data_IF_433328037891
#
_entry.id   IF_433328037891
#
_cell.length_a   1.000
_cell.length_b   1.000
_cell.length_c   1.000
_cell.angle_alpha   90.00
_cell.angle_beta   90.00
_cell.angle_gamma   90.00
#
_symmetry.space_group_name_H-M   'P 1'
#
loop_
_entity.id
_entity.type
_entity.pdbx_description
1 polymer ?
#
# COMPACT_ATOMS: atom_id res chain seq x y z
N UNK A 1 20.94 -18.37 -3.22
CA UNK A 1 20.98 -18.59 -1.84
C UNK A 1 19.14 -18.68 -1.95
N UNK A 2 18.57 -19.34 -1.39
CA UNK A 2 16.61 -19.41 -1.75
C UNK A 2 16.69 -18.84 -0.84
N UNK A 3 15.80 -17.42 -1.49
CA UNK A 3 15.27 -16.77 0.03
C UNK A 3 13.79 -16.69 -0.14
N UNK A 4 13.20 -17.22 1.31
CA UNK A 4 12.27 -17.14 1.88
C UNK A 4 11.11 -16.70 1.86
N UNK A 5 10.53 -15.83 1.04
CA UNK A 5 9.13 -15.09 1.79
C UNK A 5 7.99 -15.33 2.08
N UNK A 6 7.61 -15.28 3.53
CA UNK A 6 6.36 -15.40 4.53
C UNK A 6 5.44 -14.19 4.10
N UNK A 7 4.22 -14.63 3.24
CA UNK A 7 3.12 -14.28 3.00
C UNK A 7 2.58 -13.97 4.19
N UNK A 8 2.13 -12.99 4.92
CA UNK A 8 1.42 -12.33 5.81
C UNK A 8 -0.11 -11.67 5.65
N UNK A 9 -0.98 -12.92 5.70
CA UNK A 9 -2.30 -11.53 5.65
C UNK A 9 -3.14 -11.37 6.98
N UNK A 10 -3.57 -10.52 6.91
CA UNK A 10 -4.69 -10.21 8.09
C UNK A 10 -5.99 -10.08 7.89
N UNK A 11 -7.24 -10.11 8.43
CA UNK A 11 -9.02 -10.49 8.47
C UNK A 11 -9.21 -9.07 8.58
N UNK A 12 -9.28 -7.78 8.24
CA UNK A 12 -10.10 -6.69 8.85
C UNK A 12 -12.09 -6.47 8.36
N UNK A 13 -12.68 -5.75 8.60
CA UNK A 13 -13.63 -5.25 8.49
C UNK A 13 -13.67 -4.43 7.63
N UNK A 14 -14.23 -4.40 6.49
CA UNK A 14 -14.13 -3.14 5.25
C UNK A 14 -15.51 -2.01 5.87
N UNK A 15 -14.37 -0.49 6.14
CA UNK A 15 -15.29 0.32 6.64
C UNK A 15 -16.19 1.41 5.38
N UNK A 16 -15.96 0.87 4.39
CA UNK A 16 -16.63 1.19 2.84
C UNK A 16 -16.58 0.26 2.07
N UNK A 17 -17.42 0.60 0.97
CA UNK A 17 -16.85 -0.30 -0.57
C UNK A 17 -16.06 -0.52 -1.02
N UNK A 18 -15.27 -1.41 -1.05
CA UNK A 18 -13.95 -1.35 -1.66
C UNK A 18 -13.49 -2.81 -2.75
N UNK A 19 -15.01 -2.73 -2.90
CA UNK A 19 -15.26 -3.52 -4.45
C UNK A 19 -14.45 -3.15 -5.90
N UNK A 20 -13.87 -2.18 -5.96
CA UNK A 20 -13.41 -1.32 -7.00
C UNK A 20 -11.25 -1.35 -6.50
N UNK A 21 -11.36 -1.55 -5.36
CA UNK A 21 -9.79 -1.50 -4.62
C UNK A 21 -9.01 -2.48 -4.50
N UNK A 22 -9.45 -3.92 -5.37
CA UNK A 22 -8.44 -5.07 -5.26
C UNK A 22 -7.45 -4.64 -5.76
N UNK A 23 -6.07 -4.78 -4.82
CA UNK A 23 -4.64 -4.62 -5.73
C UNK A 23 -4.47 -3.04 -5.08
N UNK A 24 -5.10 -2.33 -4.16
CA UNK A 24 -4.70 -0.98 -4.05
C UNK A 24 -4.32 -0.95 -2.36
N UNK A 25 -3.51 -0.10 -2.02
CA UNK A 25 -3.51 0.42 -0.76
C UNK A 25 -4.65 0.62 0.54
N UNK A 26 -4.76 -0.29 1.25
CA UNK A 26 -5.72 0.41 2.34
C UNK A 26 -5.49 0.65 3.57
N UNK A 27 -6.14 1.50 4.43
CA UNK A 27 -5.79 2.18 5.85
C UNK A 27 -6.90 1.77 6.77
N UNK A 28 -6.33 1.82 8.14
CA UNK A 28 -7.42 2.19 8.94
C UNK A 28 -8.41 3.37 8.80
N UNK A 29 -9.67 3.51 9.66
CA UNK A 29 -10.49 4.50 10.18
C UNK A 29 -9.75 4.46 11.10
N UNK A 30 -10.40 5.48 12.15
CA UNK A 30 -10.49 5.61 13.69
C UNK A 30 -11.14 4.72 14.54
N UNK A 31 -11.95 3.85 14.17
CA UNK A 31 -12.75 2.56 14.35
C UNK A 31 -11.89 1.30 14.28
N UNK A 32 -10.90 1.14 13.55
CA UNK A 32 -9.79 0.00 12.87
C UNK A 32 -10.55 -0.76 11.74
N UNK A 33 -11.28 -0.43 11.03
CA UNK A 33 -11.92 -0.83 9.44
C UNK A 33 -11.27 -0.02 8.64
N UNK A 34 -11.24 -1.31 7.83
CA UNK A 34 -10.20 -1.13 6.64
C UNK A 34 -10.69 -0.05 5.70
N UNK A 35 -10.25 1.03 4.89
CA UNK A 35 -10.51 1.81 4.35
C UNK A 35 -9.70 2.28 2.92
N UNK A 36 -10.71 2.80 1.64
CA UNK A 36 -9.47 3.29 0.82
C UNK A 36 -8.61 4.08 1.61
N UNK A 37 -6.97 3.77 1.01
CA UNK A 37 -5.83 4.68 1.42
C UNK A 37 -5.79 5.64 0.45
N UNK A 38 -6.65 7.03 0.12
CA UNK A 38 -6.50 8.09 -0.59
C UNK A 38 -5.83 9.08 -0.21
N UNK A 39 -4.55 9.25 0.89
CA UNK A 39 -4.04 10.16 1.45
C UNK A 39 -2.76 9.83 1.06
N UNK A 40 -1.72 10.90 0.09
CA UNK A 40 -0.31 11.11 0.09
C UNK A 40 0.21 11.32 1.61
N UNK A 41 -0.52 12.34 2.56
CA UNK A 41 -0.28 12.93 3.18
C UNK A 41 -0.52 12.16 4.86
N UNK A 42 0.51 12.17 5.99
CA UNK A 42 0.09 11.72 7.26
C UNK A 42 -0.56 12.21 8.15
N UNK A 43 -1.49 13.33 7.95
CA UNK A 43 -1.72 14.16 9.09
C UNK A 43 -4.01 13.40 9.22
N UNK A 44 -3.99 12.48 8.77
CA UNK A 44 -5.77 12.27 9.01
C UNK A 44 -5.95 10.78 8.40
N UNK A 45 -7.17 10.67 8.48
CA UNK A 45 -7.38 8.99 8.33
C UNK A 45 -7.80 8.67 6.52
N UNK A 46 -7.10 7.78 6.06
CA UNK A 46 -6.03 6.26 7.15
C UNK A 46 -4.75 7.03 7.89
N UNK A 47 -4.52 6.64 8.57
CA UNK A 47 -3.23 7.49 9.39
C UNK A 47 -1.86 7.03 8.83
N UNK A 48 -1.81 5.50 8.40
CA UNK A 48 -0.82 4.92 7.30
C UNK A 48 -1.43 3.66 6.83
N UNK A 49 -0.87 3.63 5.66
CA UNK A 49 -1.06 2.16 4.43
C UNK A 49 -0.55 1.08 6.09
N UNK A 50 -1.69 0.19 5.98
CA UNK A 50 -1.77 -1.11 6.38
C UNK A 50 -1.28 -2.03 5.88
N UNK A 51 -1.66 -2.30 4.33
CA UNK A 51 -1.35 -3.44 3.40
C UNK A 51 -1.92 -3.48 1.72
N UNK A 52 -2.06 -4.24 1.14
CA UNK A 52 -3.01 -4.07 -0.32
C UNK A 52 -4.06 -5.16 0.35
N UNK A 53 -4.76 -4.62 -0.40
CA UNK A 53 -6.33 -5.30 -0.33
C UNK A 53 -6.41 -6.46 -1.35
N UNK A 54 -6.85 -7.86 -1.50
CA UNK A 54 -6.87 -8.59 -2.14
C UNK A 54 -8.12 -9.00 -2.86
N UNK A 55 -9.32 -8.81 -1.41
CA UNK A 55 -10.47 -9.50 -1.92
C UNK A 55 -11.15 -7.80 -2.61
N UNK A 56 -12.92 -7.99 -2.44
CA UNK A 56 -13.93 -6.94 -3.40
C UNK A 56 -14.80 -7.19 -2.24
N UNK A 57 -14.18 -6.93 -0.78
CA UNK A 57 -15.92 -6.52 -0.12
C UNK A 57 -16.74 -5.63 -0.02
N UNK A 58 -18.00 -5.65 0.39
CA UNK A 58 -18.68 -4.28 0.76
C UNK A 58 -18.39 -4.15 1.94
N UNK A 59 -18.59 -2.39 2.34
CA UNK A 59 -18.77 -2.15 3.57
C UNK A 59 -19.96 -2.97 4.58
N UNK A 60 -18.90 -3.46 5.48
CA UNK A 60 -19.35 -4.28 6.48
C UNK A 60 -19.00 -5.41 6.63
N UNK A 61 -18.39 -5.98 5.51
CA UNK A 61 -17.79 -7.39 5.63
C UNK A 61 -16.65 -7.24 5.63
N UNK A 62 -16.46 -8.89 5.83
CA UNK A 62 -14.58 -9.15 6.07
C UNK A 62 -14.02 -8.74 4.56
N UNK A 63 -12.77 -8.89 4.87
CA UNK A 63 -12.17 -8.00 3.85
C UNK A 63 -10.18 -8.99 4.13
N UNK A 64 -9.42 -9.56 3.50
CA UNK A 64 -8.12 -9.59 3.25
C UNK A 64 -7.27 -8.96 3.22
N UNK A 65 -6.34 -8.66 3.88
CA UNK A 65 -5.27 -7.36 3.74
C UNK A 65 -3.82 -8.00 4.17
N UNK A 66 -3.27 -8.08 2.83
CA UNK A 66 -1.76 -8.77 2.49
C UNK A 66 -0.23 -7.61 3.35
N UNK A 67 -0.34 -7.69 4.40
CA UNK A 67 0.81 -7.36 4.72
C UNK A 67 2.46 -6.93 5.01
N UNK A 68 2.50 -8.26 4.55
CA UNK A 68 4.34 -8.70 3.94
C UNK A 68 4.03 -10.10 3.07
N UNK A 69 5.13 -9.67 2.71
CA UNK A 69 5.74 -10.87 1.24
C UNK A 69 5.57 -10.34 -0.22
N UNK A 70 5.28 -11.14 -0.65
CA UNK A 70 5.04 -10.36 -2.58
C UNK A 70 4.11 -10.16 -2.90
N UNK A 71 3.01 -9.09 -2.72
CA UNK A 71 1.66 -8.57 -3.50
C UNK A 71 1.81 -7.85 -5.07
N UNK A 72 0.71 -8.04 -5.55
CA UNK A 72 0.54 -7.10 -6.89
C UNK A 72 -0.12 -5.95 -6.35
N UNK A 73 0.14 -4.94 -6.99
CA UNK A 73 -0.38 -3.74 -6.33
C UNK A 73 -0.24 -2.60 -7.80
N UNK A 74 -1.36 -1.71 -7.78
CA UNK A 74 -1.51 -0.82 -8.94
C UNK A 74 -0.38 0.47 -8.88
N UNK A 75 0.13 0.07 -9.75
CA UNK A 75 1.33 1.51 -9.92
C UNK A 75 0.73 2.70 -10.09
N UNK A 76 0.80 3.61 -9.69
CA UNK A 76 0.50 4.97 -9.62
C UNK A 76 1.07 5.98 -11.64
N UNK A 77 2.19 5.37 -11.28
CA UNK A 77 3.29 5.78 -12.72
C UNK A 77 4.21 4.70 -12.62
N UNK A 78 5.00 5.08 -13.58
CA UNK A 78 6.97 4.51 -13.87
C UNK A 78 7.33 3.91 -12.71
N UNK A 79 7.50 2.53 -12.82
CA UNK A 79 8.28 2.52 -11.45
C UNK A 79 9.71 1.16 -11.89
N UNK A 80 10.70 1.39 -11.60
CA UNK A 80 11.55 0.44 -11.78
C UNK A 80 12.13 -0.53 -11.02
N UNK A 81 12.56 -1.31 -10.77
CA UNK A 81 12.98 -2.80 -10.02
C UNK A 81 14.07 -2.01 -9.04
N UNK A 82 13.95 -2.50 -7.78
CA UNK A 82 14.49 -1.83 -6.32
C UNK A 82 14.07 -0.66 -6.16
N UNK A 83 12.83 0.11 -6.58
CA UNK A 83 12.78 1.36 -6.24
C UNK A 83 11.80 1.10 -4.78
N UNK A 84 12.04 1.85 -4.04
CA UNK A 84 11.40 2.08 -2.70
C UNK A 84 9.94 2.81 -2.86
N UNK A 85 8.77 2.30 -2.57
CA UNK A 85 7.31 2.48 -2.82
C UNK A 85 6.75 3.68 -1.65
N UNK A 86 6.41 4.91 -2.03
CA UNK A 86 5.12 5.54 -1.42
C UNK A 86 4.00 5.47 -2.13
N UNK A 87 2.99 5.47 -1.02
CA UNK A 87 1.22 5.56 -1.11
C UNK A 87 1.10 7.01 -2.04
N UNK A 88 0.66 6.86 -3.28
CA UNK A 88 -0.14 7.65 -3.90
C UNK A 88 -1.36 7.96 -3.48
N UNK A 89 -2.03 9.02 -4.01
CA UNK A 89 -3.98 9.03 -4.31
C UNK A 89 -4.61 7.47 -4.46
N UNK A 90 -5.36 7.12 -3.95
CA UNK A 90 -6.19 5.95 -4.89
C UNK A 90 -5.78 5.04 -4.42
N UNK A 91 -4.92 4.94 -3.94
CA UNK A 91 -4.19 3.52 -3.34
C UNK A 91 -2.90 3.27 -3.83
N UNK A 92 -2.69 3.36 -4.88
CA UNK A 92 -1.72 2.84 -5.83
C UNK A 92 -0.07 3.51 -5.59
N UNK A 93 0.82 3.10 -5.71
CA UNK A 93 2.01 3.43 -5.29
C UNK A 93 2.88 4.17 -6.37
N UNK A 94 3.95 4.98 -6.16
CA UNK A 94 5.14 5.59 -6.52
C UNK A 94 6.13 5.00 -5.94
N UNK A 95 7.71 5.64 -7.14
CA UNK A 95 8.79 5.70 -6.21
C UNK A 95 8.84 6.77 -5.06
N UNK A 96 9.47 5.98 -4.33
CA UNK A 96 9.84 7.50 -2.66
C UNK A 96 10.47 8.34 -3.43
N UNK A 97 9.70 9.56 -3.62
CA UNK A 97 10.29 11.36 -3.60
C UNK A 97 11.61 11.21 -2.49
N UNK A 98 11.54 12.84 -2.53
CA UNK A 98 12.49 13.57 -1.68
C UNK A 98 11.43 14.19 -0.80
N UNK A 99 11.71 13.26 0.52
CA UNK A 99 11.15 13.79 1.83
C UNK A 99 11.81 15.33 2.51
N UNK A 100 10.95 16.27 2.29
CA UNK A 100 11.42 17.92 2.72
C UNK A 100 12.10 17.46 4.76
N UNK A 101 12.69 17.84 4.67
CA UNK A 101 13.39 18.00 6.11
C UNK A 101 12.32 18.49 6.72
N UNK A 102 11.89 17.75 8.26
CA UNK A 102 10.82 18.22 8.63
C UNK A 102 9.71 17.39 8.80
N UNK A 103 9.87 16.56 7.18
CA UNK A 103 8.76 15.83 7.56
C UNK A 103 8.63 14.79 7.58
N UNK A 104 8.09 13.49 7.05
CA UNK A 104 8.17 11.84 6.99
C UNK A 104 6.85 11.40 5.83
N UNK A 105 7.27 10.19 5.46
CA UNK A 105 6.78 9.71 4.35
C UNK A 105 6.59 8.10 4.93
N UNK A 106 5.76 7.39 4.42
CA UNK A 106 5.67 6.02 4.22
C UNK A 106 6.46 5.34 3.00
N UNK A 107 6.94 4.27 3.15
CA UNK A 107 7.57 3.10 2.67
C UNK A 107 6.67 2.08 2.30
N UNK A 108 5.97 1.32 1.36
CA UNK A 108 5.15 0.19 1.01
C UNK A 108 5.75 -0.84 0.73
N UNK A 109 7.18 -0.69 0.33
CA UNK A 109 7.52 -1.86 -0.17
C UNK A 109 8.47 -1.34 -1.16
N UNK A 110 9.70 -2.65 -1.63
CA UNK A 110 10.07 -2.07 -2.78
C UNK A 110 9.81 -3.12 -4.19
N UNK A 111 9.72 -2.44 -5.39
CA UNK A 111 9.29 -2.82 -6.66
C UNK A 111 10.49 -4.08 -7.02
N UNK A 112 9.94 -5.54 -7.21
CA UNK A 112 10.60 -6.56 -7.67
C UNK A 112 10.27 -6.53 -9.35
N UNK A 113 9.24 -5.87 -9.78
CA UNK A 113 9.57 -6.34 -11.24
C UNK A 113 9.55 -4.36 -11.68
N UNK A 114 9.52 -3.74 -13.36
CA UNK A 114 9.40 -2.40 -13.36
C UNK A 114 8.04 -2.60 -13.94
N UNK A 115 7.37 -1.66 -14.30
CA UNK A 115 6.29 -0.90 -15.33
C UNK A 115 6.00 0.06 -15.75
N UNK A 116 6.04 -0.01 -17.00
CA UNK A 116 5.94 1.66 -17.60
C UNK A 116 4.56 2.68 -17.56
N UNK A 117 3.68 2.48 -16.76
CA UNK A 117 2.13 2.99 -17.25
C UNK A 117 1.57 3.25 -15.38
N UNK A 118 0.92 4.07 -15.38
CA UNK A 118 -0.27 4.46 -14.66
C UNK A 118 -1.19 2.90 -14.88
N UNK A 119 -1.58 2.24 -13.90
CA UNK A 119 -2.80 1.27 -13.42
C UNK A 119 -2.20 -0.03 -14.05
N UNK A 120 -0.94 -0.39 -14.22
CA UNK A 120 -0.08 -1.49 -14.30
C UNK A 120 0.07 -2.24 -12.50
N UNK A 121 -0.52 -3.61 -13.08
CA UNK A 121 0.52 -4.53 -11.66
C UNK A 121 2.03 -4.50 -11.70
N UNK A 122 2.77 -3.83 -10.64
CA UNK A 122 3.69 -4.27 -10.23
C UNK A 122 4.01 -5.51 -9.08
N UNK A 123 4.97 -6.16 -8.90
CA UNK A 123 5.32 -7.12 -7.98
C UNK A 123 5.98 -6.08 -6.73
N UNK A 124 5.84 -6.28 -5.95
CA UNK A 124 6.35 -5.60 -4.47
C UNK A 124 6.03 -6.11 -3.71
N UNK A 125 7.63 -6.19 -3.06
CA UNK A 125 8.26 -6.77 -1.60
C UNK A 125 7.61 -5.87 -0.60
N UNK A 126 7.02 -6.51 0.69
CA UNK A 126 5.81 -5.59 1.03
C UNK A 126 6.82 -5.33 2.53
N UNK A 127 6.79 -4.34 2.75
CA UNK A 127 7.24 -4.22 3.81
C UNK A 127 6.52 -2.33 4.19
N UNK A 128 6.11 -2.17 5.51
CA UNK A 128 5.41 -0.90 5.92
C UNK A 128 6.68 -0.45 7.18
N UNK A 129 7.25 0.92 6.26
CA UNK A 129 8.61 1.88 7.18
C UNK A 129 7.84 3.62 7.46
N UNK A 130 8.12 3.64 8.32
CA UNK A 130 8.06 5.30 8.31
C UNK A 130 9.71 5.60 7.79
N UNK A 131 9.53 6.60 6.84
CA UNK A 131 11.36 7.56 6.26
C UNK A 131 10.67 8.96 6.96
N UNK A 132 11.62 9.66 7.77
CA UNK A 132 11.74 10.60 8.10
C UNK A 132 13.08 11.32 8.18
N UNK A 133 13.65 12.18 7.37
CA UNK A 133 14.85 13.09 7.35
C UNK A 133 15.39 14.26 8.80
N UNK A 134 16.10 13.64 9.56
CA UNK A 134 16.37 14.69 10.23
C UNK A 134 17.55 16.13 9.66
#
# INVERSE_FOLDING_TARGET
>A
MATYRVEDTITLVAGSGLESWQGRLVGLDATGRAVPYTDANPGNSPSRPVGVLLDRPKAGEACLVQVRGVALILAGGPLNVGDDLMPESQGRVLPLGVVPQGSYAWTVGKAMTSVGNTGDYVEVELFTKRVSFS
#
